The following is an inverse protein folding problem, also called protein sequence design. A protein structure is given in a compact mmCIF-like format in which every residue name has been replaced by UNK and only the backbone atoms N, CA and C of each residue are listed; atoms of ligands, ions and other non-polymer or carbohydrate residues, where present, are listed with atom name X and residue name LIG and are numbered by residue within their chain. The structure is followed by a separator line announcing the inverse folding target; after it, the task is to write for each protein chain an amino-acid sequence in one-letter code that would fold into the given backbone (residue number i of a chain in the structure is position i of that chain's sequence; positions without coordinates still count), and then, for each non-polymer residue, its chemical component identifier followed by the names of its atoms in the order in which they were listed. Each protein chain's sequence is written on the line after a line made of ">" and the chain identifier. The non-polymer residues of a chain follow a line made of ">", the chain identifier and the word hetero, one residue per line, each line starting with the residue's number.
data_IF_126522413205
#
_entry.id   IF_126522413205
#
_cell.length_a   1.000
_cell.length_b   1.000
_cell.length_c   1.000
_cell.angle_alpha   90.00
_cell.angle_beta   90.00
_cell.angle_gamma   90.00
#
_symmetry.space_group_name_H-M   'P 1'
#
loop_
_entity.id
_entity.type
_entity.pdbx_description
1 polymer ?
#
# COMPACT_ATOMS: atom_id res chain seq x y z
N UNK A 1 -40.83 4.13 -17.49
CA UNK A 1 -40.35 3.08 -15.95
C UNK A 1 -39.17 4.46 -15.92
N UNK A 2 -38.59 4.88 -14.79
CA UNK A 2 -37.68 5.13 -14.46
C UNK A 2 -36.55 4.60 -15.21
N UNK A 3 -35.37 4.95 -15.57
CA UNK A 3 -33.77 4.48 -16.15
C UNK A 3 -33.20 3.72 -14.66
N UNK A 4 -33.09 2.57 -14.58
CA UNK A 4 -32.20 2.09 -13.15
C UNK A 4 -30.88 3.06 -13.58
N UNK A 5 -30.50 3.49 -12.10
CA UNK A 5 -28.68 4.31 -11.88
C UNK A 5 -27.98 3.20 -11.92
N UNK A 6 -27.04 3.69 -12.08
CA UNK A 6 -25.41 2.54 -11.90
C UNK A 6 -24.28 3.26 -11.91
N UNK A 7 -24.04 3.83 -10.71
CA UNK A 7 -22.54 4.07 -10.46
C UNK A 7 -21.27 2.85 -10.73
N UNK A 8 -20.72 3.61 -12.25
CA UNK A 8 -19.38 2.84 -12.30
C UNK A 8 -17.71 3.26 -11.52
N UNK A 9 -17.11 2.18 -11.24
CA UNK A 9 -16.19 2.88 -10.78
C UNK A 9 -15.00 3.54 -11.94
N UNK A 10 -14.85 4.33 -11.80
CA UNK A 10 -14.04 4.70 -13.36
C UNK A 10 -12.94 5.61 -12.81
N UNK A 11 -11.66 5.19 -13.59
CA UNK A 11 -10.52 5.45 -13.78
C UNK A 11 -9.87 5.89 -14.65
N UNK A 12 -10.92 5.85 -16.16
CA UNK A 12 -10.57 6.53 -17.35
C UNK A 12 -9.73 5.52 -17.89
N UNK A 13 -9.57 4.24 -17.76
CA UNK A 13 -8.47 2.86 -18.08
C UNK A 13 -9.80 2.79 -19.37
N UNK A 14 -9.39 2.03 -20.53
CA UNK A 14 -9.90 0.88 -21.14
C UNK A 14 -11.18 0.33 -20.78
N UNK A 15 -11.32 -0.55 -20.02
CA UNK A 15 -12.53 -1.31 -19.27
C UNK A 15 -13.38 -0.70 -18.68
N UNK A 16 -12.89 0.29 -17.92
CA UNK A 16 -14.00 1.31 -17.43
C UNK A 16 -14.37 2.32 -18.50
N UNK A 17 -13.57 2.84 -19.60
CA UNK A 17 -14.47 3.59 -20.47
C UNK A 17 -15.57 2.15 -21.25
N UNK A 18 -14.76 1.36 -21.63
CA UNK A 18 -16.36 0.60 -22.41
C UNK A 18 -17.09 0.14 -21.57
N UNK A 19 -17.09 0.36 -20.32
CA UNK A 19 -18.03 -0.34 -18.98
C UNK A 19 -19.18 1.09 -19.00
N UNK A 20 -18.67 2.30 -18.94
CA UNK A 20 -19.38 3.43 -19.10
C UNK A 20 -20.61 3.73 -20.00
N UNK A 21 -19.99 3.40 -21.74
CA UNK A 21 -20.91 3.27 -22.76
C UNK A 21 -21.45 2.16 -22.84
N UNK A 22 -21.16 0.64 -22.83
CA UNK A 22 -21.67 0.15 -22.92
C UNK A 22 -23.14 -0.37 -21.61
N UNK A 23 -23.22 0.26 -20.90
CA UNK A 23 -24.57 0.16 -19.77
C UNK A 23 -24.85 1.57 -20.06
N UNK A 24 -24.41 2.58 -20.17
CA UNK A 24 -25.50 3.65 -21.11
C UNK A 24 -26.29 2.85 -22.45
N UNK A 25 -25.70 2.62 -23.17
CA UNK A 25 -26.17 2.01 -24.30
C UNK A 25 -27.38 1.31 -24.16
N UNK A 26 -26.75 0.03 -23.16
CA UNK A 26 -27.91 -1.01 -22.42
C UNK A 26 -29.31 -0.18 -21.95
N UNK A 27 -29.09 1.66 -21.82
CA UNK A 27 -30.30 2.10 -21.20
C UNK A 27 -30.28 2.69 -19.94
N UNK A 28 -28.94 2.18 -19.40
CA UNK A 28 -28.67 2.48 -17.90
C UNK A 28 -28.53 3.89 -17.60
N UNK A 29 -28.89 4.83 -16.60
CA UNK A 29 -28.48 6.19 -16.14
C UNK A 29 -26.80 5.75 -14.95
N UNK A 30 -26.05 6.41 -16.17
CA UNK A 30 -24.88 6.12 -15.72
C UNK A 30 -23.99 7.10 -14.79
N UNK A 31 -23.63 6.96 -13.79
CA UNK A 31 -22.74 7.68 -12.87
C UNK A 31 -21.14 7.59 -12.60
N UNK A 32 -20.58 7.86 -13.29
CA UNK A 32 -18.48 7.27 -13.27
C UNK A 32 -18.34 8.16 -11.82
N UNK A 33 -17.59 7.46 -11.17
CA UNK A 33 -17.08 8.13 -10.00
C UNK A 33 -15.87 7.44 -9.89
N UNK A 34 -15.04 8.73 -10.14
CA UNK A 34 -13.20 8.25 -9.74
C UNK A 34 -12.86 8.68 -8.46
N UNK A 35 -12.43 7.24 -7.90
CA UNK A 35 -12.02 7.50 -6.51
C UNK A 35 -10.41 7.57 -6.34
N UNK A 36 -10.06 8.96 -5.88
CA UNK A 36 -9.28 9.46 -5.77
C UNK A 36 -8.11 9.17 -4.42
N UNK A 37 -7.25 8.45 -4.52
CA UNK A 37 -6.26 7.67 -3.60
C UNK A 37 -4.78 8.95 -3.47
N UNK A 38 -5.11 9.78 -4.10
CA UNK A 38 -3.61 10.80 -4.81
C UNK A 38 -2.77 10.39 -5.50
N UNK A 39 -3.19 9.48 -6.21
CA UNK A 39 -2.82 8.88 -8.12
C UNK A 39 -2.76 9.66 -9.01
N UNK A 40 -3.68 10.64 -9.44
CA UNK A 40 -4.18 11.25 -9.92
C UNK A 40 -3.63 12.92 -9.75
N UNK A 41 -3.10 13.55 -11.06
CA UNK A 41 -2.78 14.91 -11.03
C UNK A 41 -4.54 15.74 -11.46
N UNK A 42 -4.10 17.07 -11.41
CA UNK A 42 -5.63 17.60 -11.47
C UNK A 42 -5.97 17.20 -13.09
N UNK A 43 -4.75 17.53 -13.75
CA UNK A 43 -5.07 17.57 -15.36
C UNK A 43 -5.65 16.28 -15.54
N UNK A 44 -5.26 15.03 -15.20
CA UNK A 44 -5.99 13.84 -14.97
C UNK A 44 -7.35 13.54 -15.03
N UNK A 45 -7.31 14.18 -13.59
CA UNK A 45 -8.93 13.94 -13.25
C UNK A 45 -10.29 14.63 -14.05
N UNK A 46 -9.79 16.15 -14.23
CA UNK A 46 -10.13 16.94 -15.71
C UNK A 46 -10.37 16.02 -16.98
N UNK A 47 -9.30 15.28 -17.66
CA UNK A 47 -9.90 14.63 -18.73
C UNK A 47 -9.93 12.95 -18.34
N UNK A 48 -10.31 12.87 -16.88
CA UNK A 48 -10.63 11.55 -16.58
C UNK A 48 -12.93 12.17 -16.76
N UNK A 49 -12.94 13.33 -16.45
CA UNK A 49 -14.73 14.18 -16.24
C UNK A 49 -14.68 14.35 -18.02
N UNK A 50 -13.72 15.32 -18.66
CA UNK A 50 -14.20 15.36 -19.96
C UNK A 50 -14.55 13.56 -20.82
N UNK A 51 -13.87 12.66 -20.83
CA UNK A 51 -14.22 11.44 -21.50
C UNK A 51 -15.07 10.89 -20.94
N UNK A 52 -15.33 10.71 -19.71
CA UNK A 52 -16.64 9.87 -19.38
C UNK A 52 -18.30 11.15 -19.33
N UNK A 53 -17.91 12.00 -20.01
CA UNK A 53 -19.40 12.40 -20.64
C UNK A 53 -19.39 12.28 -21.84
N UNK A 54 -17.98 12.01 -22.66
CA UNK A 54 -18.30 11.77 -24.19
C UNK A 54 -18.35 10.41 -23.96
N UNK A 55 -18.10 9.57 -23.02
CA UNK A 55 -18.59 7.90 -23.49
C UNK A 55 -20.14 8.21 -22.72
N UNK A 56 -21.05 9.14 -22.58
CA UNK A 56 -22.10 8.82 -22.07
C UNK A 56 -22.76 9.20 -20.82
N UNK A 57 -21.61 9.57 -19.90
CA UNK A 57 -21.80 9.26 -18.52
C UNK A 57 -23.18 10.42 -18.63
N UNK A 58 -24.05 9.98 -17.38
CA UNK A 58 -24.85 11.00 -16.71
C UNK A 58 -24.65 12.47 -16.11
N UNK A 59 -23.42 11.43 -15.13
CA UNK A 59 -22.70 12.56 -14.17
C UNK A 59 -21.40 11.80 -14.05
N UNK A 60 -20.04 12.66 -13.72
CA UNK A 60 -19.02 12.43 -13.11
C UNK A 60 -18.67 12.80 -12.06
N UNK A 61 -18.05 12.07 -11.04
CA UNK A 61 -17.90 12.70 -10.05
C UNK A 61 -16.67 12.14 -9.25
N UNK A 62 -15.33 13.22 -8.72
CA UNK A 62 -14.35 12.57 -7.93
C UNK A 62 -14.38 12.66 -6.07
N UNK A 63 -14.32 11.22 -5.91
CA UNK A 63 -14.03 11.14 -4.58
C UNK A 63 -12.87 10.94 -3.95
N UNK A 64 -12.79 12.38 -3.24
CA UNK A 64 -11.33 12.12 -2.59
C UNK A 64 -11.48 11.59 -1.21
N UNK A 65 -10.52 10.68 -1.23
CA UNK A 65 -10.26 9.63 -0.26
C UNK A 65 -8.85 10.17 0.18
N UNK A 66 -7.82 10.60 -0.03
CA UNK A 66 -6.60 10.78 0.08
C UNK A 66 -6.10 10.71 1.47
N UNK A 67 -7.04 11.76 2.64
CA UNK A 67 -6.75 11.94 3.84
C UNK A 67 -7.49 10.76 4.36
N UNK A 68 -8.76 10.25 4.08
CA UNK A 68 -9.42 8.95 4.86
C UNK A 68 -8.32 7.84 4.45
N UNK A 69 -7.89 7.21 3.71
CA UNK A 69 -7.06 6.65 3.47
C UNK A 69 -5.60 6.73 3.80
N UNK A 70 -4.79 7.79 4.39
CA UNK A 70 -3.98 7.94 5.07
C UNK A 70 -4.14 7.18 6.66
N UNK A 71 -5.20 8.23 7.13
CA UNK A 71 -6.04 7.68 8.50
C UNK A 71 -6.34 6.59 8.93
N UNK A 72 -6.74 5.59 8.16
CA UNK A 72 -7.24 4.60 8.18
C UNK A 72 -6.24 3.45 7.84
N UNK A 73 -5.73 4.00 6.94
CA UNK A 73 -4.87 2.54 6.64
C UNK A 73 -3.21 3.14 6.48
N UNK A 74 -2.61 3.84 5.69
CA UNK A 74 -1.55 4.18 5.73
C UNK A 74 -0.90 4.78 7.01
N UNK A 75 -1.21 5.51 7.90
CA UNK A 75 -0.74 5.69 9.31
C UNK A 75 -0.26 4.17 9.98
N UNK A 76 -1.27 3.01 9.86
CA UNK A 76 -1.19 2.00 10.44
C UNK A 76 0.07 0.68 9.90
N UNK A 77 0.08 0.86 8.85
CA UNK A 77 0.89 0.08 7.54
C UNK A 77 2.29 0.53 7.94
N UNK A 78 2.63 2.21 8.45
CA UNK A 78 3.80 2.91 9.28
C UNK A 78 3.74 2.56 10.38
N UNK A 79 3.06 2.70 11.05
CA UNK A 79 3.20 1.89 12.56
C UNK A 79 3.59 0.37 12.60
N UNK A 80 3.02 -0.24 11.61
CA UNK A 80 3.66 -1.65 11.57
C UNK A 80 4.65 -1.56 10.80
N UNK A 81 5.09 -1.09 10.33
CA UNK A 81 6.44 -1.33 9.00
C UNK A 81 6.17 -2.11 8.14
N UNK A 82 4.50 -2.06 7.81
CA UNK A 82 4.29 -3.56 6.81
C UNK A 82 4.80 -3.40 5.64
N UNK A 83 5.51 -4.53 5.13
CA UNK A 83 6.16 -4.79 4.25
C UNK A 83 5.58 -6.14 3.78
N UNK A 84 4.29 -6.58 2.52
CA UNK A 84 4.09 -7.93 2.35
C UNK A 84 5.81 -8.72 1.23
N UNK A 85 5.84 -10.35 2.10
CA UNK A 85 7.54 -10.61 1.76
C UNK A 85 8.83 -9.62 2.06
N UNK A 86 7.99 -9.08 2.98
CA UNK A 86 9.73 -7.69 3.11
C UNK A 86 10.28 -7.22 2.03
N UNK A 87 9.18 -7.23 1.16
CA UNK A 87 9.55 -6.33 -0.44
C UNK A 87 8.71 -5.37 -0.78
N UNK A 88 7.33 -6.01 -0.73
CA UNK A 88 6.26 -5.17 -1.34
C UNK A 88 5.40 -4.30 -0.48
N UNK A 89 4.91 -2.84 -0.29
CA UNK A 89 4.84 -2.03 0.66
C UNK A 89 3.16 -2.18 0.35
N UNK A 90 2.52 -2.83 -0.23
CA UNK A 90 1.08 -3.10 -0.70
C UNK A 90 0.18 -2.10 -0.74
N UNK A 91 0.65 -0.95 -1.74
CA UNK A 91 0.08 -0.28 -2.24
C UNK A 91 -1.13 -0.40 -3.13
N UNK A 92 -1.14 -0.95 -3.70
CA UNK A 92 -2.63 -0.98 -4.99
C UNK A 92 -3.75 -1.93 -4.01
N UNK A 93 -3.15 -2.83 -2.90
CA UNK A 93 -4.02 -3.54 -2.42
C UNK A 93 -4.73 -2.89 -1.27
N UNK A 94 -4.36 -2.15 -0.64
CA UNK A 94 -4.60 -1.41 0.41
C UNK A 94 -5.61 0.05 -0.31
N UNK A 95 -4.83 0.67 -1.31
CA UNK A 95 -5.63 1.95 -2.20
C UNK A 95 -7.22 1.19 -2.68
N UNK A 96 -7.07 -0.19 -3.30
CA UNK A 96 -8.67 -0.56 -3.84
C UNK A 96 -9.52 -0.79 -2.50
N UNK A 97 -9.17 -0.94 -1.84
CA UNK A 97 -10.44 -0.97 -0.49
C UNK A 97 -10.89 0.40 -0.19
N UNK A 98 -10.22 1.24 -0.24
CA UNK A 98 -10.84 2.65 0.38
C UNK A 98 -11.89 3.39 -1.23
N UNK A 99 -10.86 2.52 -2.48
CA UNK A 99 -11.58 3.59 -3.56
C UNK A 99 -12.86 2.42 -3.52
N UNK A 100 -12.66 1.45 -2.90
CA UNK A 100 -14.64 0.33 -3.10
C UNK A 100 -15.17 1.03 -1.87
N UNK A 101 -14.87 1.33 -1.00
CA UNK A 101 -15.34 1.81 0.22
C UNK A 101 -16.27 3.21 -0.11
N UNK A 102 -15.57 4.43 -1.10
CA UNK A 102 -16.02 5.63 -1.12
C UNK A 102 -17.08 5.15 -2.46
N UNK A 103 -16.53 4.69 -3.31
CA UNK A 103 -17.59 4.42 -4.37
C UNK A 103 -19.06 3.44 -3.98
N UNK A 104 -19.37 2.70 -2.98
CA UNK A 104 -20.14 1.96 -2.45
C UNK A 104 -21.24 3.12 -1.62
N UNK A 105 -20.05 3.50 -0.71
CA UNK A 105 -20.59 5.18 -0.39
C UNK A 105 -21.81 5.96 -1.15
N UNK A 106 -20.82 6.01 -2.21
CA UNK A 106 -21.50 7.32 -2.90
C UNK A 106 -23.41 6.63 -3.96
N UNK A 107 -22.84 5.12 -4.29
CA UNK A 107 -23.93 4.58 -4.59
C UNK A 107 -25.53 4.51 -4.19
N UNK A 108 -24.93 4.36 -2.03
CA UNK A 108 -26.05 4.12 -1.45
C UNK A 108 -26.63 5.71 -1.49
N UNK A 109 -25.65 6.76 -1.31
CA UNK A 109 -26.55 7.97 -1.40
C UNK A 109 -27.18 8.64 -2.08
N UNK A 110 -26.93 8.30 -3.51
CA UNK A 110 -27.72 8.52 -4.75
C UNK A 110 -28.32 7.41 -4.94
N UNK A 111 -28.89 6.68 -4.37
CA UNK A 111 -30.02 5.37 -4.30
C UNK A 111 -29.56 4.45 -5.37
N UNK A 112 -28.49 3.99 -6.36
CA UNK A 112 -28.64 3.49 -7.44
C UNK A 112 -28.92 1.90 -7.30
N UNK A 113 -29.10 1.51 -8.40
CA UNK A 113 -29.73 0.25 -8.71
C UNK A 113 -28.44 -0.67 -8.25
N UNK A 114 -27.52 -0.59 -9.14
CA UNK A 114 -25.95 -1.48 -9.86
C UNK A 114 -24.62 -0.79 -9.43
N UNK A 115 -23.75 -1.04 -8.91
CA UNK A 115 -22.36 -0.86 -8.87
C UNK A 115 -21.83 -1.52 -9.74
N UNK A 116 -20.93 -1.06 -10.48
CA UNK A 116 -20.10 -1.54 -12.09
C UNK A 116 -18.41 -1.34 -12.02
N UNK A 117 -17.96 -2.18 -12.24
CA UNK A 117 -16.43 -1.78 -11.98
C UNK A 117 -15.85 -2.50 -13.10
N UNK A 118 -14.85 -2.46 -14.01
CA UNK A 118 -13.70 -3.09 -15.24
C UNK A 118 -12.66 -4.21 -14.82
N UNK A 119 -12.54 -4.64 -13.63
CA UNK A 119 -11.77 -5.70 -13.04
C UNK A 119 -11.98 -7.03 -14.04
N UNK A 120 -10.75 -7.21 -14.65
CA UNK A 120 -10.61 -8.49 -14.81
C UNK A 120 -10.95 -9.87 -13.95
N UNK A 121 -11.23 -11.01 -14.31
CA UNK A 121 -10.98 -12.49 -13.52
C UNK A 121 -9.93 -12.67 -13.52
N UNK A 122 -9.03 -12.37 -13.83
CA UNK A 122 -7.21 -12.49 -13.97
C UNK A 122 -6.52 -12.21 -12.46
N UNK A 123 -7.17 -11.24 -11.82
CA UNK A 123 -6.38 -10.08 -11.09
C UNK A 123 -7.39 -10.21 -9.67
N UNK A 124 -6.35 -10.02 -8.40
CA UNK A 124 -7.04 -9.14 -7.55
C UNK A 124 -8.53 -8.60 -7.16
N UNK A 125 -7.95 -7.20 -7.70
CA UNK A 125 -9.01 -6.38 -8.13
C UNK A 125 -10.36 -6.61 -7.82
N UNK A 126 -11.13 -7.72 -8.66
CA UNK A 126 -12.17 -7.96 -8.68
C UNK A 126 -12.81 -8.38 -7.19
N UNK A 127 -12.06 -9.32 -6.83
CA UNK A 127 -12.07 -9.39 -5.00
C UNK A 127 -12.42 -8.25 -4.36
N UNK A 128 -11.43 -7.30 -4.38
CA UNK A 128 -11.65 -6.40 -3.77
C UNK A 128 -12.77 -5.41 -3.29
N UNK A 129 -12.45 -5.17 -4.89
CA UNK A 129 -14.02 -4.67 -5.27
C UNK A 129 -15.44 -5.49 -4.80
N UNK A 130 -15.39 -6.85 -5.24
CA UNK A 130 -16.79 -7.34 -5.15
C UNK A 130 -17.40 -7.49 -3.30
N UNK A 131 -16.20 -7.65 -2.65
CA UNK A 131 -16.33 -8.40 -1.17
C UNK A 131 -16.52 -6.89 -0.63
N UNK A 132 -15.77 -5.22 -0.43
CA UNK A 132 -16.33 -4.77 -0.48
C UNK A 132 -17.47 -4.20 -1.04
N UNK A 133 -18.35 -4.07 -1.88
CA UNK A 133 -19.38 -3.88 -2.48
C UNK A 133 -20.19 -4.63 -1.72
N UNK A 134 -20.32 -5.79 -1.53
CA UNK A 134 -21.35 -6.71 -1.07
C UNK A 134 -21.50 -6.44 0.89
N UNK A 135 -20.55 -6.00 1.03
CA UNK A 135 -20.52 -5.29 2.38
C UNK A 135 -21.11 -4.20 2.80
N UNK A 136 -20.81 -3.28 2.01
CA UNK A 136 -20.88 -1.51 2.30
C UNK A 136 -22.10 -1.05 1.62
N UNK A 137 -22.64 -1.95 0.80
CA UNK A 137 -23.83 -1.62 -0.81
C UNK A 137 -24.81 -3.02 -0.85
N UNK A 138 -25.20 -3.61 0.66
CA UNK A 138 -25.89 -4.47 0.54
C UNK A 138 -27.60 -4.50 -0.50
N UNK A 139 -27.74 -5.43 -1.08
CA UNK A 139 -28.74 -5.44 -2.14
C UNK A 139 -28.53 -4.74 -3.12
N UNK A 140 -27.48 -3.99 -3.42
CA UNK A 140 -26.92 -3.07 -5.09
C UNK A 140 -26.24 -4.37 -5.58
N UNK A 141 -26.70 -3.99 -7.03
CA UNK A 141 -25.98 -5.65 -8.22
C UNK A 141 -24.65 -5.07 -8.16
N UNK A 142 -24.15 -6.03 -8.22
CA UNK A 142 -22.67 -6.06 -9.08
C UNK A 142 -22.61 -6.23 -10.51
N UNK A 143 -21.95 -5.23 -11.18
CA UNK A 143 -22.03 -5.75 -12.35
C UNK A 143 -20.89 -5.71 -13.02
N UNK A 144 -20.06 -6.68 -13.58
CA UNK A 144 -18.55 -6.62 -13.96
C UNK A 144 -18.41 -7.08 -15.51
N UNK A 145 -18.69 -6.78 -16.36
CA UNK A 145 -18.96 -6.92 -18.11
C UNK A 145 -17.72 -7.25 -18.96
N UNK A 146 -16.44 -7.19 -18.12
CA UNK A 146 -15.11 -7.50 -18.50
C UNK A 146 -14.81 -8.72 -18.31
N UNK A 147 -15.07 -9.12 -17.01
CA UNK A 147 -14.90 -10.16 -16.79
C UNK A 147 -15.99 -11.67 -16.96
N UNK A 148 -17.31 -11.03 -16.76
CA UNK A 148 -18.27 -12.24 -16.72
C UNK A 148 -18.35 -12.71 -18.52
N UNK A 149 -18.20 -11.50 -19.46
CA UNK A 149 -17.76 -11.70 -20.66
C UNK A 149 -16.47 -12.25 -21.02
N UNK A 150 -15.68 -12.03 -20.80
CA UNK A 150 -14.13 -12.68 -20.79
C UNK A 150 -13.92 -11.86 -21.94
N UNK A 151 -13.88 -10.38 -22.02
CA UNK A 151 -13.40 -9.77 -23.17
C UNK A 151 -12.32 -9.25 -23.19
N UNK A 152 -11.85 -9.55 -24.33
CA UNK A 152 -10.53 -9.39 -24.66
C UNK A 152 -10.24 -7.68 -25.05
N UNK A 153 -9.11 -6.92 -24.78
CA UNK A 153 -8.86 -5.74 -25.11
C UNK A 153 -9.10 -4.70 -26.40
N UNK A 154 -9.10 -5.98 -27.62
CA UNK A 154 -9.58 -5.39 -29.01
C UNK A 154 -11.00 -5.70 -28.96
N UNK A 155 -12.12 -6.87 -28.19
CA UNK A 155 -13.02 -6.21 -28.74
C UNK A 155 -13.44 -5.26 -27.92
N UNK A 156 -13.00 -4.72 -26.44
CA UNK A 156 -13.34 -3.56 -26.06
C UNK A 156 -13.07 -2.06 -26.67
N UNK A 157 -11.61 -2.19 -27.14
CA UNK A 157 -11.38 -1.21 -28.60
C UNK A 157 -12.58 -1.04 -29.81
N UNK A 158 -12.44 -2.31 -30.31
CA UNK A 158 -13.49 -2.22 -31.73
C UNK A 158 -14.58 -1.45 -30.73
N UNK A 159 -15.41 -2.06 -30.02
CA UNK A 159 -16.60 -1.64 -29.19
C UNK A 159 -16.42 -0.13 -29.37
N UNK A 160 -15.57 0.62 -28.38
CA UNK A 160 -15.32 1.94 -27.84
C UNK A 160 -15.40 2.74 -29.49
N UNK A 161 -14.72 2.22 -30.54
CA UNK A 161 -14.22 2.76 -31.95
C UNK A 161 -15.59 2.66 -32.92
N UNK A 162 -16.30 1.84 -32.84
CA UNK A 162 -17.75 1.71 -33.12
C UNK A 162 -18.89 2.67 -32.99
N UNK A 163 -18.30 2.63 -31.40
CA UNK A 163 -19.48 4.31 -30.80
C UNK A 163 -18.90 5.50 -30.83
N UNK A 164 -17.96 5.60 -31.38
CA UNK A 164 -17.66 6.79 -31.54
C UNK A 164 -16.36 7.82 -31.00
N UNK A 165 -15.94 7.02 -29.52
CA UNK A 165 -15.18 7.25 -28.85
C UNK A 165 -13.59 6.79 -29.48
N UNK A 166 -12.81 7.25 -29.79
CA UNK A 166 -11.57 7.16 -30.44
C UNK A 166 -10.64 7.55 -29.32
N UNK A 167 -9.76 6.46 -28.94
CA UNK A 167 -8.39 6.78 -27.32
C UNK A 167 -7.20 5.55 -27.94
N UNK A 168 -6.17 6.40 -27.51
CA UNK A 168 -5.15 5.06 -27.73
C UNK A 168 -4.79 4.78 -26.83
N UNK A 169 -5.46 3.54 -26.81
CA UNK A 169 -5.31 2.62 -25.80
C UNK A 169 -4.33 0.94 -26.30
N UNK A 170 -3.63 1.28 -27.67
CA UNK A 170 -2.84 0.13 -28.20
C UNK A 170 -1.79 0.03 -27.44
N UNK A 171 -1.19 1.35 -26.75
CA UNK A 171 0.56 1.27 -27.06
C UNK A 171 0.91 0.54 -25.38
N UNK A 172 -0.34 0.44 -24.78
CA UNK A 172 0.64 0.14 -23.15
C UNK A 172 1.55 -1.04 -23.15
N UNK A 173 2.70 -1.66 -23.08
CA UNK A 173 3.06 -2.91 -22.91
C UNK A 173 2.64 -3.30 -21.51
N UNK A 174 2.82 -1.80 -20.73
CA UNK A 174 3.14 -2.19 -19.17
C UNK A 174 1.37 -1.67 -18.84
N UNK A 175 1.12 -1.85 -17.90
CA UNK A 175 -0.28 -1.61 -16.90
C UNK A 175 0.41 -0.83 -15.72
N UNK A 176 0.14 0.23 -15.36
CA UNK A 176 0.58 1.25 -14.24
C UNK A 176 -0.80 1.59 -13.59
N UNK A 177 -0.55 1.23 -12.31
CA UNK A 177 -1.45 1.90 -10.94
C UNK A 177 -0.31 2.47 -10.08
N UNK A 178 -0.43 4.23 -10.11
CA UNK A 178 0.09 5.37 -9.53
C UNK A 178 -0.91 5.10 -8.52
N UNK A 179 -0.16 5.93 -7.26
CA UNK A 179 -1.00 6.07 -6.20
C UNK A 179 -0.22 6.26 -5.12
N UNK A 180 -0.51 7.29 -4.03
CA UNK A 180 0.02 7.93 -3.10
C UNK A 180 1.55 6.76 -2.48
N UNK A 181 1.27 5.50 -2.56
CA UNK A 181 1.95 4.76 -1.46
C UNK A 181 2.55 3.86 -2.47
N UNK A 182 2.83 4.35 -3.25
CA UNK A 182 3.91 3.89 -5.00
C UNK A 182 2.87 3.69 -6.02
N UNK A 183 3.94 2.95 -6.91
CA UNK A 183 3.15 3.00 -8.39
C UNK A 183 3.57 1.36 -8.27
N UNK A 184 2.75 0.08 -8.73
CA UNK A 184 2.78 -0.94 -9.34
C UNK A 184 2.80 -0.74 -10.58
N UNK A 185 3.83 -1.95 -11.37
CA UNK A 185 3.60 -2.02 -12.85
C UNK A 185 3.37 -3.62 -13.17
N UNK A 186 2.69 -3.68 -14.11
CA UNK A 186 2.17 -5.35 -14.39
C UNK A 186 2.91 -5.22 -16.33
N UNK A 187 2.75 -6.52 -16.32
CA UNK A 187 3.16 -7.11 -18.03
C UNK A 187 4.43 -6.74 -18.31
N UNK A 188 4.79 -7.12 -19.43
CA UNK A 188 6.13 -6.76 -20.38
C UNK A 188 7.04 -7.99 -19.73
N UNK A 189 8.16 -7.62 -19.54
CA UNK A 189 9.45 -8.89 -19.13
C UNK A 189 8.99 -9.43 -17.92
N UNK A 190 7.97 -8.78 -17.04
CA UNK A 190 7.85 -9.17 -15.78
C UNK A 190 7.33 -10.75 -15.80
N UNK A 191 6.77 -10.98 -16.87
CA UNK A 191 5.99 -12.44 -16.94
C UNK A 191 6.82 -13.28 -17.29
N UNK A 192 8.12 -13.06 -17.97
CA UNK A 192 9.25 -14.44 -17.89
C UNK A 192 9.74 -13.92 -16.26
N UNK A 193 9.41 -14.93 -15.49
CA UNK A 193 10.35 -15.21 -14.67
C UNK A 193 12.32 -15.07 -14.22
N UNK A 194 12.32 -14.85 -15.42
CA UNK A 194 14.15 -14.35 -15.21
C UNK A 194 14.13 -13.35 -15.94
N UNK A 195 13.58 -12.08 -16.12
CA UNK A 195 14.11 -11.43 -16.26
C UNK A 195 13.37 -10.30 -15.31
N UNK A 196 13.56 -9.13 -15.14
CA UNK A 196 13.91 -7.40 -14.75
C UNK A 196 12.58 -6.56 -15.74
N UNK A 197 12.00 -5.63 -15.69
CA UNK A 197 11.72 -4.56 -15.93
C UNK A 197 12.89 -3.94 -16.36
N UNK A 198 12.61 -3.00 -17.86
CA UNK A 198 14.11 -2.49 -18.72
C UNK A 198 13.79 -1.11 -17.63
N UNK A 199 15.08 -0.20 -18.05
CA UNK A 199 14.52 1.13 -16.94
C UNK A 199 14.02 1.70 -17.92
N UNK A 200 13.00 2.11 -19.25
CA UNK A 200 12.76 2.87 -19.75
C UNK A 200 11.28 2.26 -18.97
N UNK A 201 10.42 0.98 -18.54
CA UNK A 201 9.40 0.54 -17.90
C UNK A 201 9.02 1.53 -16.59
N UNK A 202 9.85 2.18 -16.20
CA UNK A 202 10.04 2.76 -15.11
C UNK A 202 9.89 4.08 -15.05
N UNK A 203 8.59 4.85 -14.11
CA UNK A 203 8.02 5.78 -14.48
C UNK A 203 9.24 7.50 -14.03
N UNK A 204 9.76 7.15 -12.81
CA UNK A 204 10.95 7.49 -12.11
C UNK A 204 12.22 7.17 -12.54
N UNK A 205 13.19 7.60 -13.04
CA UNK A 205 14.51 7.89 -13.29
C UNK A 205 15.61 8.89 -12.17
N UNK A 206 16.76 7.95 -12.50
CA UNK A 206 18.34 9.22 -11.53
C UNK A 206 18.46 10.61 -12.09
N UNK A 207 17.79 11.73 -11.39
CA UNK A 207 18.25 12.11 -11.75
C UNK A 207 19.21 13.40 -10.70
N UNK A 208 19.90 12.54 -9.72
CA UNK A 208 20.58 12.89 -8.73
C UNK A 208 21.71 12.05 -8.58
N UNK A 209 23.20 12.25 -8.96
CA UNK A 209 24.35 11.29 -8.61
C UNK A 209 24.92 11.29 -7.38
N UNK A 210 25.05 12.97 -6.58
CA UNK A 210 25.30 12.55 -5.22
C UNK A 210 24.60 12.33 -4.26
N UNK A 211 25.65 11.87 -3.23
CA UNK A 211 24.93 11.21 -2.21
C UNK A 211 24.18 12.55 -1.19
N UNK A 212 22.71 12.28 -0.76
CA UNK A 212 22.37 13.26 0.20
C UNK A 212 21.99 12.71 1.57
N UNK A 213 21.97 13.65 2.67
CA UNK A 213 21.13 12.84 3.80
C UNK A 213 19.66 13.33 3.76
N UNK A 214 18.82 11.93 3.81
CA UNK A 214 17.51 12.38 4.06
C UNK A 214 17.18 12.73 5.79
N UNK A 215 16.09 13.17 6.26
CA UNK A 215 15.95 13.10 8.15
C UNK A 215 14.61 13.40 7.69
N UNK A 216 13.46 12.11 8.57
CA UNK A 216 12.33 11.79 8.71
C UNK A 216 12.38 12.12 10.16
N UNK A 217 11.39 13.36 10.81
CA UNK A 217 11.22 13.53 11.97
C UNK A 217 9.88 12.76 12.38
N UNK A 218 9.29 11.97 13.36
CA UNK A 218 8.84 11.10 13.64
C UNK A 218 8.42 11.77 15.37
N UNK A 219 6.48 11.94 15.22
CA UNK A 219 6.32 11.81 16.65
C UNK A 219 5.02 11.26 16.61
N UNK A 220 5.36 10.31 17.89
CA UNK A 220 4.36 9.17 17.91
C UNK A 220 4.29 8.14 17.41
N UNK A 221 5.40 8.01 16.22
CA UNK A 221 5.05 7.61 15.11
C UNK A 221 4.71 8.09 13.81
N UNK A 222 4.12 9.22 13.73
CA UNK A 222 3.66 10.12 12.72
C UNK A 222 4.73 10.93 12.13
N UNK A 223 5.08 10.68 10.84
CA UNK A 223 5.42 12.19 9.99
C UNK A 223 5.01 13.63 10.38
N UNK A 224 6.61 14.43 11.40
CA UNK A 224 5.69 15.70 11.39
C UNK A 224 7.17 16.35 10.63
N UNK A 225 8.42 16.10 10.17
CA UNK A 225 9.29 16.76 8.93
C UNK A 225 9.83 15.96 8.27
N UNK A 226 10.14 16.31 7.34
CA UNK A 226 11.22 15.74 6.20
C UNK A 226 12.15 16.88 6.48
N UNK A 227 13.54 16.35 6.47
CA UNK A 227 15.14 17.07 6.36
C UNK A 227 14.32 18.79 8.05
N UNK A 228 14.60 19.95 7.13
CA UNK A 228 14.14 20.84 8.68
C UNK A 228 12.83 21.62 7.96
N UNK A 229 11.76 21.10 7.37
CA UNK A 229 10.81 21.14 6.80
C UNK A 229 9.62 20.49 7.64
N UNK A 230 8.60 21.20 8.12
CA UNK A 230 7.63 20.99 9.27
C UNK A 230 6.62 20.73 8.36
N UNK A 231 5.92 19.54 7.91
CA UNK A 231 4.64 19.06 7.52
C UNK A 231 3.58 18.90 8.80
N UNK A 232 2.18 19.48 8.73
CA UNK A 232 0.96 19.51 9.22
C UNK A 232 0.11 18.26 8.38
N UNK A 233 0.25 18.56 7.37
CA UNK A 233 -0.47 17.32 6.41
C UNK A 233 0.82 16.27 5.81
N UNK A 234 0.32 14.91 6.34
CA UNK A 234 1.03 13.83 6.61
C UNK A 234 0.81 13.31 4.78
N UNK A 235 -0.11 14.00 3.73
CA UNK A 235 -0.07 13.73 2.87
C UNK A 235 1.48 14.46 2.00
N UNK A 236 1.25 15.52 2.06
CA UNK A 236 2.42 16.65 1.63
C UNK A 236 3.73 15.79 2.25
N UNK A 237 4.09 15.65 3.59
CA UNK A 237 5.06 15.08 4.05
C UNK A 237 5.49 13.89 3.01
N UNK A 238 4.64 12.62 2.55
CA UNK A 238 4.84 11.70 2.05
C UNK A 238 5.20 11.97 0.29
N UNK A 239 4.33 12.77 -0.04
CA UNK A 239 5.02 13.32 -1.64
C UNK A 239 6.37 14.09 -0.96
N UNK A 240 6.96 14.74 -0.15
CA UNK A 240 7.78 15.19 -0.05
C UNK A 240 9.02 14.36 -0.02
N UNK A 241 9.16 12.96 0.66
CA UNK A 241 9.78 12.33 0.48
C UNK A 241 10.06 11.62 -0.74
N UNK A 242 8.93 10.80 -1.28
CA UNK A 242 8.71 10.58 -2.80
C UNK A 242 9.41 11.42 -3.83
N UNK A 243 8.89 12.92 -3.76
CA UNK A 243 9.90 13.47 -4.94
C UNK A 243 11.51 13.11 -4.73
N UNK A 244 11.67 13.23 -3.54
CA UNK A 244 13.29 12.96 -2.74
C UNK A 244 13.83 11.74 -3.26
N UNK A 245 13.57 11.07 -2.97
CA UNK A 245 13.70 9.53 -3.22
C UNK A 245 13.65 8.90 -4.49
N UNK A 246 12.24 9.48 -5.05
CA UNK A 246 12.22 9.34 -6.55
C UNK A 246 13.24 9.86 -7.58
N UNK A 247 14.09 10.96 -7.09
CA UNK A 247 15.40 11.25 -8.04
C UNK A 247 16.55 10.73 -7.93
N UNK A 248 16.17 9.51 -6.96
CA UNK A 248 17.50 8.82 -6.71
C UNK A 248 17.13 7.30 -7.23
N UNK A 249 15.57 7.43 -8.10
CA UNK A 249 15.30 5.99 -8.49
C UNK A 249 15.20 4.94 -7.35
N UNK A 250 14.97 5.26 -6.08
CA UNK A 250 15.14 4.14 -4.67
C UNK A 250 13.78 3.67 -4.94
N UNK A 251 13.64 2.29 -4.16
CA UNK A 251 12.14 1.68 -3.95
C UNK A 251 11.80 1.20 -5.46
N UNK A 252 12.43 0.63 -6.20
CA UNK A 252 12.33 -0.24 -7.19
C UNK A 252 12.11 -1.67 -6.41
N UNK A 253 11.85 -2.51 -6.97
CA UNK A 253 11.41 -4.02 -7.02
C UNK A 253 10.77 -4.80 -7.55
N UNK A 254 10.84 -6.10 -7.18
CA UNK A 254 9.93 -6.77 -7.72
C UNK A 254 8.97 -7.78 -6.58
N UNK A 255 7.97 -8.26 -6.51
CA UNK A 255 6.91 -8.95 -5.76
C UNK A 255 6.78 -10.02 -6.61
N UNK A 256 7.43 -11.03 -6.07
CA UNK A 256 6.38 -12.45 -5.99
C UNK A 256 6.22 -12.66 -5.31
N UNK A 257 4.07 -13.49 -5.15
CA UNK A 257 3.43 -13.76 -4.43
C UNK A 257 2.10 -14.18 -4.54
N UNK A 258 1.40 -15.02 -3.70
CA UNK A 258 0.27 -15.63 -4.53
C UNK A 258 -0.50 -14.36 -4.73
N UNK A 259 -1.52 -14.39 -5.25
CA UNK A 259 -3.15 -13.33 -5.09
C UNK A 259 -3.84 -14.31 -4.48
N UNK A 260 -4.92 -13.56 -4.16
CA UNK A 260 -5.96 -14.09 -3.26
C UNK A 260 -6.40 -15.23 -3.61
N UNK A 261 -6.40 -15.74 -4.89
CA UNK A 261 -7.11 -17.07 -5.03
C UNK A 261 -5.80 -18.20 -5.22
N UNK A 262 -4.85 -17.92 -4.83
CA UNK A 262 -4.07 -18.78 -4.71
C UNK A 262 -2.54 -18.83 -6.00
N UNK A 263 -3.00 -18.31 -6.83
CA UNK A 263 -1.81 -18.47 -7.82
C UNK A 263 -0.70 -17.65 -7.82
N UNK A 264 0.16 -18.15 -8.31
CA UNK A 264 1.66 -17.14 -7.92
C UNK A 264 1.78 -15.85 -8.89
N UNK A 265 1.97 -15.00 -9.02
CA UNK A 265 1.83 -13.64 -9.68
C UNK A 265 3.28 -13.22 -9.20
N UNK A 266 3.68 -12.05 -10.26
CA UNK A 266 4.66 -11.39 -9.95
C UNK A 266 4.18 -9.74 -10.21
N UNK A 267 4.70 -8.58 -9.77
CA UNK A 267 4.65 -7.33 -10.01
C UNK A 267 5.90 -6.30 -9.84
N UNK A 268 6.30 -5.98 -10.63
CA UNK A 268 6.88 -4.43 -10.14
C UNK A 268 6.59 -3.59 -9.90
N UNK A 269 7.21 -2.63 -9.05
CA UNK A 269 7.07 -1.41 -8.32
C UNK A 269 8.07 -0.54 -8.41
N UNK A 270 7.79 1.12 -8.21
CA UNK A 270 8.77 2.08 -7.56
C UNK A 270 7.73 2.64 -6.52
N UNK A 271 8.27 2.45 -5.40
CA UNK A 271 7.76 2.72 -3.88
C UNK A 271 8.89 3.76 -3.17
N UNK A 272 9.40 5.02 -3.35
CA UNK A 272 10.70 5.50 -2.93
C UNK A 272 9.95 5.78 -1.46
N UNK A 273 8.83 6.58 -1.11
CA UNK A 273 8.31 7.01 -0.01
C UNK A 273 7.96 6.18 0.91
N UNK A 274 7.56 4.96 0.47
CA UNK A 274 7.01 3.42 1.61
C UNK A 274 8.64 2.94 1.76
N UNK A 275 9.32 2.89 0.81
CA UNK A 275 10.68 2.39 1.57
C UNK A 275 11.18 3.01 2.39
N UNK A 276 11.41 4.31 1.93
CA UNK A 276 12.24 5.32 3.04
C UNK A 276 11.56 5.63 4.28
N UNK A 277 10.21 5.84 4.91
CA UNK A 277 9.32 6.13 5.79
C UNK A 277 9.70 5.02 6.28
N UNK A 278 9.29 3.56 6.29
CA UNK A 278 9.01 2.24 6.59
C UNK A 278 10.63 1.96 7.49
N UNK A 279 11.54 2.30 6.44
CA UNK A 279 13.06 1.88 7.03
C UNK A 279 13.34 2.92 8.38
N UNK A 280 13.55 4.17 8.20
CA UNK A 280 13.60 4.99 8.80
C UNK A 280 12.82 4.96 9.97
N UNK A 281 11.46 4.82 10.53
CA UNK A 281 10.47 4.24 11.28
C UNK A 281 10.73 3.14 11.85
N UNK A 282 11.21 1.81 11.20
CA UNK A 282 12.23 0.51 11.84
C UNK A 282 13.27 1.20 12.15
N UNK A 283 13.93 1.98 12.31
CA UNK A 283 15.45 2.39 12.66
C UNK A 283 14.88 3.28 14.00
N UNK A 284 14.05 4.30 14.00
CA UNK A 284 13.36 4.81 15.27
C UNK A 284 13.23 3.48 16.52
N UNK A 285 12.07 2.75 16.14
CA UNK A 285 11.87 1.62 16.76
C UNK A 285 12.56 0.74 17.32
N UNK A 286 13.63 0.74 16.56
CA UNK A 286 14.74 -0.33 17.16
C UNK A 286 15.36 0.43 18.70
N UNK A 287 15.54 2.12 18.48
CA UNK A 287 16.05 2.53 19.41
C UNK A 287 14.67 2.65 20.30
N UNK A 288 13.86 2.64 20.16
CA UNK A 288 13.12 3.32 21.52
C UNK A 288 12.11 2.35 22.06
N UNK A 289 11.61 1.17 21.41
CA UNK A 289 11.13 0.10 21.70
C UNK A 289 11.12 -0.81 22.63
N UNK A 290 10.73 -1.32 23.49
CA UNK A 290 11.66 -3.02 24.24
C UNK A 290 11.58 -3.91 23.47
N UNK A 291 12.42 -5.10 23.42
CA UNK A 291 12.83 -5.88 22.78
C UNK A 291 11.18 -6.91 22.72
N UNK A 292 10.05 -7.09 23.45
CA UNK A 292 8.51 -7.62 23.66
C UNK A 292 8.04 -7.12 22.77
N UNK A 293 7.63 -5.79 23.31
CA UNK A 293 7.21 -4.38 22.07
C UNK A 293 7.49 -4.59 20.39
N UNK A 294 8.75 -4.76 20.43
CA UNK A 294 9.22 -4.92 18.94
C UNK A 294 8.36 -6.66 18.14
N UNK A 295 8.91 -7.65 18.66
CA UNK A 295 8.34 -8.60 19.04
C UNK A 295 7.05 -9.16 18.44
N UNK A 296 6.08 -8.42 19.42
CA UNK A 296 4.61 -8.80 19.20
C UNK A 296 3.91 -7.68 18.26
N UNK A 297 4.17 -6.41 18.09
CA UNK A 297 4.09 -5.35 16.71
C UNK A 297 4.27 -5.65 15.37
N UNK A 298 5.58 -6.62 15.57
CA UNK A 298 5.52 -7.53 13.92
C UNK A 298 5.03 -8.49 13.69
N UNK A 299 4.68 -9.18 15.11
CA UNK A 299 3.77 -10.29 14.39
C UNK A 299 2.19 -9.59 14.49
N UNK A 300 1.34 -8.44 14.46
CA UNK A 300 0.42 -8.02 14.51
C UNK A 300 0.34 -7.00 13.39
N UNK A 301 1.18 -6.29 12.69
CA UNK A 301 1.21 -5.85 12.03
C UNK A 301 1.67 -6.89 10.35
N UNK A 302 2.28 -7.68 10.57
CA UNK A 302 2.49 -8.90 9.23
C UNK A 302 0.84 -9.43 9.19
N UNK A 303 0.08 -9.50 10.24
CA UNK A 303 -1.49 -9.54 9.78
C UNK A 303 -2.22 -8.66 9.32
N UNK A 304 -2.37 -7.69 9.88
CA UNK A 304 -2.45 -6.08 9.41
C UNK A 304 -2.32 -6.45 7.94
N UNK A 305 -1.27 -6.26 7.46
CA UNK A 305 -0.96 -6.36 5.72
C UNK A 305 -1.31 -6.98 5.53
N UNK A 306 -1.27 -8.66 6.04
CA UNK A 306 -2.07 -9.64 4.82
C UNK A 306 -3.50 -9.39 5.07
N UNK A 307 -4.31 -9.08 5.89
CA UNK A 307 -5.28 -8.93 5.63
C UNK A 307 -5.62 -7.89 5.10
N UNK A 308 -5.23 -6.69 4.61
CA UNK A 308 -5.07 -5.72 4.05
C UNK A 308 -5.22 -6.29 2.39
N UNK A 309 -4.08 -7.26 2.14
CA UNK A 309 -4.34 -7.64 0.83
C UNK A 309 -4.89 -8.55 0.72
N UNK A 310 -5.91 -9.07 1.13
CA UNK A 310 -6.86 -10.37 1.36
C UNK A 310 -8.26 -9.59 1.22
N UNK A 311 -7.81 -8.36 1.07
CA UNK A 311 -9.48 -7.39 1.13
C UNK A 311 -10.31 -7.58 2.70
N UNK A 312 -9.43 -7.71 3.58
CA UNK A 312 -10.03 -8.39 4.58
C UNK A 312 -10.39 -6.70 5.81
N UNK A 313 -10.35 -6.16 5.53
CA UNK A 313 -9.91 -4.16 6.14
C UNK A 313 -11.43 -3.90 6.91
N UNK A 314 -12.33 -5.06 6.70
CA UNK A 314 -14.16 -4.61 7.20
C UNK A 314 -14.11 -5.63 8.14
N UNK A 315 -12.81 -6.97 8.36
CA UNK A 315 -12.61 -7.80 9.44
C UNK A 315 -13.06 -6.93 11.02
N UNK A 316 -13.78 -7.80 11.97
CA UNK A 316 -13.85 -6.41 13.23
C UNK A 316 -12.55 -6.33 14.38
N UNK A 317 -11.54 -7.65 13.78
CA UNK A 317 -10.01 -7.13 14.22
C UNK A 317 -9.19 -6.62 13.51
N UNK A 318 -9.91 -5.78 12.55
CA UNK A 318 -8.94 -4.85 12.32
C UNK A 318 -8.35 -3.49 13.38
N UNK A 319 -9.83 -2.96 13.70
CA UNK A 319 -9.82 -1.90 14.91
C UNK A 319 -9.01 -2.23 16.27
N UNK A 320 -8.78 -3.94 16.31
CA UNK A 320 -7.71 -4.40 17.87
C UNK A 320 -6.61 -3.97 17.52
N UNK A 321 -6.17 -4.63 15.88
CA UNK A 321 -4.95 -4.80 15.69
C UNK A 321 -4.17 -3.22 15.60
N UNK A 322 -4.88 -2.03 15.15
CA UNK A 322 -4.93 -0.74 14.72
C UNK A 322 -4.63 -0.01 16.17
N UNK A 323 -5.62 -0.54 17.31
CA UNK A 323 -5.38 0.33 18.87
C UNK A 323 -3.69 -0.84 19.06
N UNK A 324 -3.91 -1.34 19.22
CA UNK A 324 -2.27 -2.15 19.63
C UNK A 324 -1.20 -1.24 18.66
N UNK A 325 -1.10 -1.36 17.36
CA UNK A 325 -0.04 -0.47 16.27
C UNK A 325 -0.08 0.77 17.22
N UNK A 326 -1.07 1.61 17.65
CA UNK A 326 -1.04 2.69 17.89
C UNK A 326 -0.09 3.01 19.54
N UNK A 327 -0.80 1.99 20.53
CA UNK A 327 -0.53 1.57 21.54
C UNK A 327 0.95 1.82 21.68
N UNK A 328 2.11 1.13 20.65
CA UNK A 328 3.29 0.80 20.57
C UNK A 328 3.73 2.16 20.13
N UNK A 329 3.64 3.22 19.58
CA UNK A 329 3.83 4.57 18.94
C UNK A 329 3.88 5.24 20.07
N UNK A 330 3.99 5.21 21.22
CA UNK A 330 3.78 6.44 22.45
C UNK A 330 5.32 7.06 22.42
N UNK A 331 6.17 6.36 22.83
CA UNK A 331 7.60 7.04 23.01
C UNK A 331 8.31 6.92 21.05
N UNK A 332 7.49 6.65 20.47
CA UNK A 332 8.60 6.48 18.87
C UNK A 332 8.56 7.81 18.13
N UNK A 333 9.23 8.69 19.15
CA UNK A 333 9.33 10.23 18.68
C UNK A 333 10.94 10.52 18.25
N UNK A 334 11.66 11.08 17.42
CA UNK A 334 12.74 11.25 17.37
C UNK A 334 13.34 11.83 15.53
N UNK A 335 13.94 11.97 15.38
CA UNK A 335 14.54 12.00 14.03
C UNK A 335 15.46 10.70 13.26
N UNK A 336 15.35 10.56 12.50
CA UNK A 336 15.42 8.91 11.34
C UNK A 336 16.94 9.58 10.40
N UNK A 337 18.07 9.31 10.09
CA UNK A 337 18.74 9.46 9.28
C UNK A 337 19.43 8.51 8.39
N UNK A 338 19.25 8.61 7.12
CA UNK A 338 19.35 8.04 5.83
C UNK A 338 20.23 8.57 4.91
N UNK A 339 20.93 7.84 4.28
CA UNK A 339 21.48 8.86 3.27
C UNK A 339 21.41 7.93 2.30
N UNK A 340 20.70 8.62 0.97
CA UNK A 340 20.66 8.26 -0.29
C UNK A 340 21.81 8.11 -1.30
N UNK A 341 21.46 7.49 -2.36
CA UNK A 341 22.47 7.11 -3.44
C UNK A 341 21.33 6.79 -4.43
N UNK A 342 22.01 6.42 -5.69
CA UNK A 342 21.31 5.82 -6.80
C UNK A 342 20.84 4.62 -6.50
N UNK A 343 19.49 4.21 -7.05
CA UNK A 343 19.19 2.92 -6.53
C UNK A 343 19.06 2.03 -5.25
N UNK A 344 19.45 3.46 -4.22
CA UNK A 344 19.28 2.74 -2.56
C UNK A 344 20.01 3.55 -2.04
N UNK A 345 19.62 3.34 -0.48
CA UNK A 345 20.02 4.35 0.62
C UNK A 345 20.73 3.03 1.87
N UNK A 346 21.31 4.22 2.52
CA UNK A 346 21.46 3.61 4.00
C UNK A 346 20.85 4.17 5.85
N UNK A 347 20.94 3.61 6.26
CA UNK A 347 20.08 3.85 7.38
C UNK A 347 21.81 4.07 8.23
N UNK A 348 21.55 6.16 8.43
CA UNK A 348 22.92 6.44 9.75
C UNK A 348 22.65 6.36 10.79
N UNK A 349 21.76 6.78 11.25
CA UNK A 349 21.46 7.23 13.07
C UNK A 349 19.85 7.66 13.05
N UNK A 350 19.80 7.70 14.25
CA UNK A 350 18.92 8.28 15.35
C UNK A 350 19.22 9.37 16.55
N UNK A 351 18.37 10.09 16.18
CA UNK A 351 18.48 11.38 17.31
C UNK A 351 16.94 10.89 17.90
N UNK A 352 16.70 10.60 19.10
CA UNK A 352 15.80 10.19 20.41
C UNK A 352 16.10 11.13 21.46
N UNK A 353 15.00 11.55 21.60
CA UNK A 353 14.95 11.54 23.64
C UNK A 353 14.72 10.59 24.61
N UNK A 354 13.94 9.54 23.48
CA UNK A 354 13.70 8.15 23.90
C UNK A 354 14.90 7.03 23.84
N UNK A 355 15.79 6.77 23.47
CA UNK A 355 16.84 6.42 22.77
C UNK A 355 17.26 5.63 24.28
N UNK A 356 16.36 4.17 24.36
CA UNK A 356 17.35 2.86 25.15
C UNK A 356 18.46 2.79 25.06
N UNK A 357 19.06 3.57 24.08
CA UNK A 357 20.71 3.46 23.84
C UNK A 357 21.46 3.95 24.72
N UNK A 358 20.88 5.02 25.31
CA UNK A 358 21.31 6.07 26.17
C UNK A 358 21.09 6.12 27.61
N UNK A 359 20.33 4.40 28.21
CA UNK A 359 20.48 4.00 29.64
C UNK A 359 21.88 3.97 30.42
N UNK A 360 21.76 4.53 31.51
CA UNK A 360 22.59 4.05 32.36
C UNK A 360 23.31 3.22 33.05
N UNK A 361 22.27 2.02 32.40
CA UNK A 361 22.20 0.68 33.29
C UNK A 361 23.28 -0.11 33.04
N UNK A 362 23.60 0.50 31.87
CA UNK A 362 24.92 -0.47 31.26
C UNK A 362 24.93 -0.27 29.71
N UNK A 363 25.91 -0.11 28.98
CA UNK A 363 26.44 -0.19 27.86
C UNK A 363 27.05 -1.48 27.08
N UNK A 364 26.27 -0.86 25.74
CA UNK A 364 26.82 -2.37 25.24
C UNK A 364 28.49 -2.84 24.53
N UNK A 365 29.01 -3.93 25.16
CA UNK A 365 30.25 -4.15 24.99
C UNK A 365 31.23 -3.71 25.94
N UNK A 366 30.81 -3.31 26.99
CA UNK A 366 31.18 -2.84 28.40
C UNK A 366 31.04 -4.20 29.48
N UNK A 367 31.56 -3.82 30.58
CA UNK A 367 31.62 -4.47 31.72
C UNK A 367 29.99 -4.02 31.93
N UNK A 368 29.22 -4.74 32.79
CA UNK A 368 27.85 -4.25 33.36
C UNK A 368 28.26 -3.78 35.22
N UNK A 369 27.33 -2.95 35.40
CA UNK A 369 27.64 -2.41 36.71
C UNK A 369 26.05 -2.80 37.15
N UNK A 370 25.37 -3.17 36.45
CA UNK A 370 23.85 -3.35 36.96
C UNK A 370 23.42 -4.28 37.91
N UNK A 371 24.28 -5.53 37.76
CA UNK A 371 24.76 -6.68 38.59
C UNK A 371 25.77 -7.39 38.60
N UNK A 372 25.39 -8.46 39.69
CA UNK A 372 27.36 -9.17 39.64
C UNK A 372 27.10 -10.41 39.06
N UNK A 373 28.98 -10.62 38.79
CA UNK A 373 29.06 -12.15 38.24
C UNK A 373 28.11 -13.26 38.85
N UNK A 374 28.35 -13.23 40.08
CA UNK A 374 27.54 -14.45 40.59
C UNK A 374 25.67 -14.80 40.09
N UNK A 375 25.02 -12.93 40.06
CA UNK A 375 24.04 -12.97 39.71
C UNK A 375 23.65 -13.29 38.34
N UNK A 376 24.41 -13.49 37.73
CA UNK A 376 24.67 -13.75 35.79
C UNK A 376 24.73 -14.84 35.90
N UNK A 377 25.56 -15.68 36.78
CA UNK A 377 25.60 -17.23 36.81
C UNK A 377 24.22 -17.71 37.02
N UNK A 378 23.73 -17.36 38.17
CA UNK A 378 22.60 -17.92 38.82
C UNK A 378 21.42 -17.40 37.50
N UNK A 379 21.35 -16.60 36.97
CA UNK A 379 20.29 -16.44 36.04
C UNK A 379 20.70 -17.86 34.55
N UNK A 380 21.69 -17.65 34.18
CA UNK A 380 21.78 -18.39 33.29
C UNK A 380 21.89 -19.96 33.55
N UNK A 381 21.85 -19.83 35.04
CA UNK A 381 21.97 -21.47 35.29
C UNK A 381 20.37 -21.92 35.38
N UNK A 382 19.85 -21.25 35.80
CA UNK A 382 18.07 -20.81 35.65
C UNK A 382 17.30 -20.73 34.39
N UNK A 383 18.06 -20.13 33.60
CA UNK A 383 17.26 -20.17 32.13
C UNK A 383 17.98 -20.78 31.32
N UNK A 384 18.67 -21.73 31.53
CA UNK A 384 18.94 -23.20 31.03
C UNK A 384 18.26 -24.17 31.25
N UNK A 385 17.68 -24.62 32.08
CA UNK A 385 17.01 -25.67 32.33
C UNK A 385 15.84 -26.45 31.65
N UNK A 386 14.80 -25.42 31.10
CA UNK A 386 14.56 -26.20 29.75
C UNK A 386 14.99 -26.81 28.78
N UNK A 387 16.14 -26.55 28.31
CA UNK A 387 17.00 -26.73 26.91
C UNK A 387 17.97 -28.00 28.27
N UNK A 388 18.60 -28.12 29.54
CA UNK A 388 18.99 -29.14 29.98
C UNK A 388 17.59 -29.97 30.81
N UNK A 389 16.74 -30.06 30.66
CA UNK A 389 15.33 -31.04 30.80
C UNK A 389 15.57 -32.10 29.61
N UNK A 390 15.32 -30.69 28.50
CA UNK A 390 15.18 -31.50 26.86
C UNK A 390 16.33 -32.40 26.49
N UNK A 391 17.25 -31.80 26.65
CA UNK A 391 18.72 -32.80 26.55
C UNK A 391 19.29 -33.99 27.34
N UNK A 392 18.68 -33.82 28.77
CA UNK A 392 18.47 -34.63 29.58
C UNK A 392 17.86 -35.97 29.36
N UNK A 393 17.16 -36.10 28.45
CA UNK A 393 16.03 -36.94 28.52
C UNK A 393 16.80 -37.50 27.08
N UNK A 394 16.69 -36.46 25.66
CA UNK A 394 17.22 -37.04 24.51
C UNK A 394 18.63 -36.75 23.99
N UNK A 395 19.72 -37.46 25.15
CA UNK A 395 20.81 -37.07 25.08
C UNK A 395 21.94 -37.84 23.53
N UNK A 396 20.92 -37.97 22.51
CA UNK A 396 21.23 -38.22 20.76
C UNK A 396 21.01 -37.50 20.15
N UNK A 397 20.24 -36.50 20.82
CA UNK A 397 20.19 -35.30 19.51
C UNK A 397 20.71 -33.90 20.10
N UNK A 398 21.66 -33.91 20.91
CA UNK A 398 22.39 -32.81 21.11
C UNK A 398 23.04 -32.38 19.67
N UNK A 399 23.65 -31.87 19.24
CA UNK A 399 24.21 -30.60 17.83
C UNK A 399 25.27 -30.38 18.34
#
# INVERSE_FOLDING_TARGET
>A
MSKKKVVVAFSGGLDTSYTVMKLKNDGYEVYAACANTGGFSEEQLKKNEENAYKLGATKYVTLDVTHEYYEKSLKYMIFGNVMRNNCYPISVSSERIFQAIAIARYANEIGADAIAHGSTGAGNDQIRFDMTFLVMAPGVEIITLTRDHALSRKEEVDYLNENGFFADFTKLKYSYNVGIWGTSICGGEILDPTQGLPEEAYLKHVTRQEPSQLKITFEKGEIVAVNDEKFDDKIKAIQKIEEIGASYAIGRDCNVGDTIIGIKGRVAFEAAAPKLIIEAHRLLEKSTLSKWQQYWKDQVANWYGMFLHESQYLEPVMPDMEAMLTSSQRNVTGTAILELRPYGFQTVGVDSENDLTKSKLGEYGEMQHGWTSEEAKGFIKVSSTPLRVYYGIHKDEKR
#
